data_IF_756883076714
#
_entry.id   IF_756883076714
#
_cell.length_a   1.000
_cell.length_b   1.000
_cell.length_c   1.000
_cell.angle_alpha   90.00
_cell.angle_beta   90.00
_cell.angle_gamma   90.00
#
_symmetry.space_group_name_H-M   'P 1'
#
loop_
_entity.id
_entity.type
_entity.pdbx_description
1 polymer ?
#
# COMPACT_ATOMS: atom_id res chain seq x y z
N UNK A 1 -2.10 24.68 -4.37
CA UNK A 1 -2.26 22.95 -4.32
C UNK A 1 -3.43 22.49 -4.21
N UNK A 2 -4.39 23.06 -4.51
CA UNK A 2 -5.65 22.79 -4.84
C UNK A 2 -6.51 22.50 -6.45
N UNK A 3 -5.51 23.09 -6.91
CA UNK A 3 -5.62 22.81 -8.47
C UNK A 3 -4.86 21.99 -9.59
N UNK A 4 -4.46 21.61 -8.66
CA UNK A 4 -3.94 19.69 -9.66
C UNK A 4 -4.39 18.87 -9.31
N UNK A 5 -5.08 19.01 -8.06
CA UNK A 5 -5.95 17.28 -7.57
C UNK A 5 -7.42 17.37 -8.40
N UNK A 6 -8.09 18.99 -8.87
CA UNK A 6 -9.26 18.78 -9.12
C UNK A 6 -9.37 18.16 -10.63
N UNK A 7 -8.50 18.12 -11.45
CA UNK A 7 -8.28 17.01 -12.87
C UNK A 7 -8.78 15.78 -12.58
N UNK A 8 -8.31 15.16 -11.82
CA UNK A 8 -8.22 13.69 -11.79
C UNK A 8 -8.75 13.42 -10.79
N UNK A 9 -9.44 14.08 -10.35
CA UNK A 9 -10.48 14.25 -8.69
C UNK A 9 -12.24 14.56 -9.21
N UNK A 10 -12.27 14.78 -10.17
CA UNK A 10 -13.73 15.61 -10.26
C UNK A 10 -14.63 14.59 -10.47
N UNK A 11 -14.89 13.06 -10.36
CA UNK A 11 -15.88 12.43 -10.42
C UNK A 11 -16.41 11.29 -8.55
N UNK A 12 -15.63 11.83 -8.04
CA UNK A 12 -15.26 11.41 -6.58
C UNK A 12 -15.52 11.63 -5.13
N UNK A 13 -16.61 12.68 -5.38
CA UNK A 13 -16.77 13.70 -3.89
C UNK A 13 -18.59 12.99 -3.50
N UNK A 14 -18.42 11.93 -2.87
CA UNK A 14 -19.28 11.67 -1.88
C UNK A 14 -19.26 10.61 -0.69
N UNK A 15 -18.33 11.84 0.46
CA UNK A 15 -17.90 11.37 1.52
C UNK A 15 -18.73 10.30 2.35
N UNK A 16 -18.29 9.35 2.52
CA UNK A 16 -18.79 8.44 3.16
C UNK A 16 -18.95 6.72 3.38
N UNK A 17 -18.82 5.88 2.25
CA UNK A 17 -18.40 4.66 1.45
C UNK A 17 -16.89 4.02 1.12
N UNK A 18 -15.94 4.27 1.60
CA UNK A 18 -14.77 4.48 0.56
C UNK A 18 -14.03 2.91 0.57
N UNK A 19 -14.13 2.45 1.38
CA UNK A 19 -13.26 1.06 1.81
C UNK A 19 -14.09 -0.02 0.64
N UNK A 20 -15.45 -0.31 1.85
CA UNK A 20 -16.28 -1.59 1.03
C UNK A 20 -16.85 -0.86 -0.35
N UNK A 21 -16.72 0.39 -0.48
CA UNK A 21 -17.65 0.82 -1.97
C UNK A 21 -16.21 0.67 -3.08
N UNK A 22 -14.85 1.57 -2.96
CA UNK A 22 -13.69 0.77 -3.77
C UNK A 22 -13.55 -0.74 -3.82
N UNK A 23 -13.63 -1.36 -2.89
CA UNK A 23 -13.03 -3.16 -3.50
C UNK A 23 -14.47 -3.58 -3.57
N UNK A 24 -15.53 -3.19 -3.13
CA UNK A 24 -17.11 -3.62 -3.70
C UNK A 24 -17.48 -3.35 -5.53
N UNK A 25 -16.72 -2.22 -5.45
CA UNK A 25 -17.17 -2.21 -7.24
C UNK A 25 -15.82 -2.73 -7.86
N UNK A 26 -14.70 -3.13 -7.47
CA UNK A 26 -13.96 -3.82 -8.16
C UNK A 26 -14.59 -5.49 -7.92
N UNK A 27 -15.23 -5.55 -6.75
CA UNK A 27 -15.48 -6.67 -6.66
C UNK A 27 -16.80 -7.18 -7.85
N UNK A 28 -17.90 -6.06 -7.93
CA UNK A 28 -19.36 -5.84 -8.40
C UNK A 28 -18.56 -6.07 -9.56
N UNK A 29 -18.39 -5.09 -10.24
CA UNK A 29 -17.45 -5.00 -11.53
C UNK A 29 -16.88 -6.00 -12.23
N UNK A 30 -16.15 -7.23 -11.42
CA UNK A 30 -15.75 -8.51 -11.95
C UNK A 30 -16.67 -9.63 -12.29
N UNK A 31 -18.25 -9.51 -11.12
CA UNK A 31 -19.03 -10.15 -11.59
C UNK A 31 -20.25 -10.33 -12.80
N UNK A 32 -20.48 -8.89 -12.72
CA UNK A 32 -21.46 -8.48 -14.53
C UNK A 32 -20.71 -8.24 -15.48
N UNK A 33 -19.00 -8.53 -15.41
CA UNK A 33 -18.07 -8.49 -16.42
C UNK A 33 -18.48 -10.74 -16.80
N UNK A 34 -18.35 -11.15 -15.88
CA UNK A 34 -18.11 -12.44 -15.83
C UNK A 34 -19.67 -13.09 -16.91
N UNK A 35 -20.59 -12.74 -16.21
CA UNK A 35 -22.17 -12.88 -16.18
C UNK A 35 -22.26 -12.80 -17.64
N UNK A 36 -21.64 -11.21 -18.11
CA UNK A 36 -21.78 -10.87 -19.50
C UNK A 36 -20.51 -11.99 -20.63
N UNK A 37 -19.85 -12.17 -19.92
CA UNK A 37 -19.09 -12.87 -21.15
C UNK A 37 -19.39 -14.50 -21.09
N UNK A 38 -20.30 -15.32 -19.70
CA UNK A 38 -20.90 -16.35 -19.71
C UNK A 38 -22.18 -16.32 -20.92
N UNK A 39 -23.24 -15.39 -21.09
CA UNK A 39 -24.19 -15.25 -21.62
C UNK A 39 -23.67 -15.18 -23.53
N UNK A 40 -22.57 -14.65 -23.44
CA UNK A 40 -22.30 -14.56 -25.28
C UNK A 40 -21.41 -15.91 -25.13
N UNK A 41 -20.57 -16.32 -24.53
CA UNK A 41 -20.87 -17.96 -24.78
C UNK A 41 -21.76 -19.47 -25.05
N UNK A 42 -22.82 -18.66 -24.11
CA UNK A 42 -24.29 -19.68 -24.70
C UNK A 42 -24.65 -19.31 -25.87
N UNK A 43 -24.30 -17.90 -26.10
CA UNK A 43 -25.03 -18.27 -27.95
C UNK A 43 -24.37 -18.50 -28.68
N UNK A 44 -23.25 -18.30 -28.88
CA UNK A 44 -22.09 -18.94 -30.00
C UNK A 44 -22.05 -20.65 -29.99
N UNK A 45 -22.55 -21.89 -29.08
CA UNK A 45 -22.69 -22.61 -29.22
C UNK A 45 -24.07 -23.24 -29.99
N UNK A 46 -25.02 -22.89 -30.36
CA UNK A 46 -25.66 -23.22 -30.93
C UNK A 46 -26.15 -23.19 -33.10
N UNK A 47 -24.59 -22.34 -33.32
CA UNK A 47 -24.85 -22.52 -34.84
C UNK A 47 -23.81 -23.21 -35.37
N UNK A 48 -23.15 -24.37 -35.01
CA UNK A 48 -21.95 -25.29 -35.47
C UNK A 48 -22.49 -26.84 -35.47
N UNK A 49 -23.81 -27.12 -36.08
CA UNK A 49 -24.37 -28.15 -36.38
C UNK A 49 -24.31 -28.53 -38.06
N UNK A 50 -23.32 -28.80 -38.84
CA UNK A 50 -23.38 -28.77 -39.56
C UNK A 50 -22.01 -29.62 -40.91
N UNK A 51 -22.15 -30.98 -40.82
CA UNK A 51 -21.25 -32.06 -41.51
C UNK A 51 -20.33 -31.72 -42.52
N UNK A 52 -18.95 -32.65 -41.94
CA UNK A 52 -18.38 -32.03 -43.04
C UNK A 52 -16.54 -33.39 -42.69
N UNK A 53 -16.57 -34.45 -42.79
CA UNK A 53 -16.05 -35.07 -43.02
C UNK A 53 -14.23 -34.79 -42.28
N UNK A 54 -13.86 -35.98 -42.04
CA UNK A 54 -12.21 -36.49 -41.21
C UNK A 54 -11.27 -36.44 -41.88
N UNK A 55 -9.89 -35.69 -41.70
CA UNK A 55 -8.56 -36.46 -42.05
C UNK A 55 -7.92 -36.32 -40.58
N UNK A 56 -7.47 -37.59 -40.44
CA UNK A 56 -6.18 -37.55 -39.30
C UNK A 56 -5.49 -36.69 -39.24
N UNK A 57 -4.80 -36.34 -38.59
CA UNK A 57 -3.57 -36.09 -37.90
C UNK A 57 -2.68 -35.76 -36.70
N UNK A 58 -2.29 -37.28 -36.00
CA UNK A 58 -2.05 -36.82 -34.69
C UNK A 58 -0.82 -35.36 -34.68
N UNK A 59 -0.79 -34.51 -33.95
CA UNK A 59 0.07 -33.66 -33.18
C UNK A 59 -0.24 -33.95 -31.49
N UNK A 60 0.39 -34.56 -31.09
CA UNK A 60 0.54 -34.61 -29.53
C UNK A 60 1.64 -33.49 -28.87
N UNK A 61 0.98 -32.05 -28.93
CA UNK A 61 1.51 -30.96 -28.63
C UNK A 61 0.36 -30.84 -26.81
N UNK A 62 0.70 -31.26 -25.78
CA UNK A 62 1.20 -31.22 -24.56
C UNK A 62 0.91 -29.34 -24.18
N UNK A 63 -0.56 -29.19 -24.53
CA UNK A 63 -0.87 -27.44 -23.65
C UNK A 63 -0.20 -27.88 -22.46
N UNK A 64 0.48 -27.28 -21.60
CA UNK A 64 0.37 -27.34 -19.82
C UNK A 64 -0.81 -26.24 -19.63
N UNK A 65 -1.67 -26.28 -20.11
CA UNK A 65 -2.91 -25.11 -19.55
C UNK A 65 -2.03 -24.95 -17.62
N UNK A 66 -1.35 -24.17 -17.43
CA UNK A 66 -1.46 -23.45 -16.34
C UNK A 66 -2.53 -22.84 -15.59
N UNK A 67 -3.72 -23.85 -14.78
CA UNK A 67 -4.91 -23.49 -13.93
C UNK A 67 -4.30 -22.57 -13.39
N UNK A 68 -4.01 -20.79 -14.08
CA UNK A 68 -4.31 -19.72 -13.36
C UNK A 68 -5.03 -20.01 -11.84
N UNK A 69 -5.04 -20.19 -11.01
CA UNK A 69 -6.06 -20.40 -9.45
C UNK A 69 -6.79 -18.71 -9.53
N UNK A 70 -7.88 -18.47 -9.78
CA UNK A 70 -8.79 -17.25 -9.52
C UNK A 70 -8.46 -17.41 -7.90
N UNK A 71 -7.30 -16.72 -7.37
CA UNK A 71 -7.36 -16.11 -5.78
C UNK A 71 -8.24 -15.37 -5.53
N UNK A 72 -8.97 -15.38 -4.85
CA UNK A 72 -9.89 -14.80 -4.41
C UNK A 72 -9.50 -14.04 -3.06
N UNK A 73 -8.73 -12.60 -2.74
CA UNK A 73 -8.82 -11.90 -1.80
C UNK A 73 -9.64 -11.75 -1.01
N UNK A 74 -8.96 -12.82 0.27
CA UNK A 74 -9.45 -12.87 1.77
C UNK A 74 -9.53 -11.98 2.51
N UNK A 75 -10.90 -11.53 3.06
CA UNK A 75 -11.13 -10.54 3.93
C UNK A 75 -10.35 -11.03 5.58
N UNK A 76 -9.66 -10.49 6.46
CA UNK A 76 -9.62 -10.47 7.24
C UNK A 76 -10.15 -9.82 8.38
N UNK A 77 -10.58 -10.40 9.82
CA UNK A 77 -10.94 -9.52 10.97
C UNK A 77 -9.88 -8.80 11.72
N UNK A 78 -10.29 -8.28 12.35
CA UNK A 78 -9.05 -7.42 13.69
C UNK A 78 -9.64 -7.28 14.83
N UNK A 79 -9.08 -6.89 15.78
CA UNK A 79 -9.12 -6.67 17.15
C UNK A 79 -7.90 -5.79 17.61
N UNK A 80 -8.69 -4.45 18.25
CA UNK A 80 -7.87 -3.65 18.77
C UNK A 80 -7.20 -4.52 20.22
N UNK A 81 -6.01 -4.17 20.11
CA UNK A 81 -4.65 -4.78 21.21
C UNK A 81 -5.25 -3.32 21.98
N UNK A 82 -4.64 -2.15 21.77
CA UNK A 82 -4.09 -1.25 22.44
C UNK A 82 -4.55 -0.16 21.37
N UNK A 83 -4.86 1.52 22.11
CA UNK A 83 -4.53 2.42 21.41
C UNK A 83 -3.82 3.30 22.25
N UNK A 84 -2.74 4.50 21.32
CA UNK A 84 -1.47 5.24 21.67
C UNK A 84 -1.97 6.73 21.39
N UNK A 85 -1.81 7.40 22.14
CA UNK A 85 -1.79 9.00 21.70
C UNK A 85 -0.67 8.97 20.46
N UNK A 86 -1.56 9.60 18.99
CA UNK A 86 -0.19 10.15 18.14
C UNK A 86 -0.36 12.01 18.00
N UNK A 87 0.48 12.33 17.78
CA UNK A 87 0.14 14.06 17.00
C UNK A 87 -0.37 14.11 16.16
N UNK A 88 -1.51 14.95 16.13
CA UNK A 88 -2.22 15.61 15.53
C UNK A 88 -1.41 17.09 14.67
N UNK A 89 -0.50 16.91 14.16
CA UNK A 89 1.21 17.52 13.75
C UNK A 89 1.33 16.80 12.98
N UNK A 90 1.53 15.09 12.89
CA UNK A 90 1.84 14.17 11.96
C UNK A 90 0.94 14.01 10.81
N UNK A 91 1.75 14.30 9.86
CA UNK A 91 1.42 14.25 8.98
C UNK A 91 2.02 12.95 8.09
N UNK A 92 1.42 12.21 8.50
CA UNK A 92 1.68 10.28 8.53
C UNK A 92 2.33 10.16 7.18
N UNK A 93 3.29 9.66 6.79
CA UNK A 93 3.86 9.00 5.10
C UNK A 93 4.31 7.71 5.22
N UNK A 94 4.93 7.37 6.53
CA UNK A 94 5.69 6.61 6.29
C UNK A 94 5.97 5.94 7.78
N UNK A 95 5.39 4.88 8.06
CA UNK A 95 5.30 3.94 9.61
C UNK A 95 6.06 2.71 10.07
N UNK A 96 6.99 2.58 11.11
CA UNK A 96 8.22 1.43 10.83
C UNK A 96 8.36 1.18 12.27
N UNK A 97 7.54 -0.27 12.71
CA UNK A 97 8.42 -0.49 14.30
C UNK A 97 9.91 -1.18 14.20
N UNK A 98 11.23 -0.93 14.58
CA UNK A 98 12.17 -0.82 14.14
C UNK A 98 12.80 -1.28 15.83
N UNK A 99 13.62 -2.64 16.39
CA UNK A 99 13.82 -2.79 17.47
C UNK A 99 13.11 -2.21 18.79
N UNK A 100 12.05 -2.28 18.99
CA UNK A 100 11.47 -1.83 19.69
C UNK A 100 10.93 -0.10 19.93
N UNK A 101 11.43 0.55 18.84
CA UNK A 101 11.25 1.98 18.20
C UNK A 101 10.02 2.03 17.51
N UNK A 102 9.11 2.84 17.70
CA UNK A 102 8.13 3.05 16.88
C UNK A 102 8.85 4.75 15.73
N UNK A 103 8.90 4.21 14.34
CA UNK A 103 9.53 5.75 13.56
C UNK A 103 8.51 5.82 12.78
N UNK A 104 8.55 7.01 12.21
CA UNK A 104 7.38 7.81 11.46
C UNK A 104 8.31 8.85 10.38
N UNK A 105 8.22 8.43 9.42
CA UNK A 105 8.28 9.59 8.51
C UNK A 105 6.92 10.75 8.25
N UNK A 106 7.26 11.87 7.99
CA UNK A 106 6.35 13.43 7.88
C UNK A 106 5.76 13.84 6.86
N UNK A 107 4.75 14.40 6.04
CA UNK A 107 5.06 14.81 4.64
C UNK A 107 4.36 16.75 5.56
N UNK A 108 4.34 17.17 4.13
CA UNK A 108 4.50 18.77 4.46
C UNK A 108 5.29 19.62 4.36
N UNK A 109 5.21 20.56 3.15
CA UNK A 109 6.48 21.36 2.74
C UNK A 109 6.77 22.48 3.69
N UNK A 110 8.24 22.67 4.36
CA UNK A 110 8.61 23.06 5.31
C UNK A 110 8.33 22.55 6.90
N UNK A 111 7.53 21.18 7.05
CA UNK A 111 7.86 20.09 7.86
C UNK A 111 7.89 19.25 8.29
N UNK A 112 7.98 18.23 7.32
CA UNK A 112 8.36 17.21 6.91
C UNK A 112 9.63 16.93 7.21
N UNK A 113 10.24 15.46 8.38
CA UNK A 113 10.92 15.03 9.37
C UNK A 113 10.74 13.40 9.66
N UNK A 114 11.62 13.07 9.81
CA UNK A 114 11.70 11.56 10.57
C UNK A 114 11.72 11.61 12.18
N UNK A 115 10.55 10.58 12.93
CA UNK A 115 10.54 11.32 13.93
C UNK A 115 10.42 9.78 14.79
N UNK A 116 10.90 9.72 16.01
CA UNK A 116 10.23 8.18 17.05
C UNK A 116 9.27 8.73 17.86
N UNK A 117 8.10 7.97 18.29
CA UNK A 117 7.39 7.80 18.93
C UNK A 117 7.18 7.25 20.40
N UNK A 118 7.67 7.63 21.39
CA UNK A 118 7.11 7.08 22.28
C UNK A 118 5.71 6.56 22.90
N UNK A 119 5.81 5.36 22.83
CA UNK A 119 3.87 4.67 22.94
C UNK A 119 3.77 5.19 23.93
N UNK A 120 4.08 4.88 24.67
CA UNK A 120 3.50 5.17 26.20
C UNK A 120 2.82 6.46 26.20
N UNK A 121 3.70 7.63 26.10
CA UNK A 121 3.46 9.07 25.99
C UNK A 121 2.92 9.54 24.93
N UNK A 122 2.99 9.39 23.95
CA UNK A 122 2.74 9.71 22.16
C UNK A 122 3.65 10.59 22.37
N UNK A 123 4.60 11.14 22.73
CA UNK A 123 5.89 12.45 22.46
C UNK A 123 6.64 11.55 21.36
N UNK A 124 6.68 12.73 20.68
CA UNK A 124 7.56 12.69 19.31
C UNK A 124 9.07 13.37 19.53
N UNK A 125 10.04 12.60 19.07
CA UNK A 125 11.50 13.21 18.44
C UNK A 125 12.19 13.35 17.62
N UNK A 126 12.12 14.63 16.58
CA UNK A 126 12.56 14.37 15.87
C UNK A 126 14.02 14.13 15.48
N UNK A 127 14.58 13.27 14.76
CA UNK A 127 15.74 12.92 14.17
C UNK A 127 16.25 13.54 13.15
N UNK A 128 15.47 13.54 12.07
CA UNK A 128 15.98 14.53 10.76
C UNK A 128 15.04 15.17 10.30
N UNK A 129 15.19 16.23 9.80
CA UNK A 129 14.08 17.15 9.14
C UNK A 129 14.95 17.33 7.59
N UNK A 130 13.74 17.68 6.89
CA UNK A 130 13.95 17.47 5.23
C UNK A 130 14.38 19.25 4.88
N UNK A 131 14.97 19.59 4.13
CA UNK A 131 14.74 21.05 3.11
C UNK A 131 12.98 21.10 3.66
N UNK A 132 12.87 22.72 3.42
CA UNK A 132 11.79 23.56 3.41
C UNK A 132 10.69 23.42 2.14
N UNK A 133 11.92 23.34 1.09
CA UNK A 133 11.24 22.71 0.03
C UNK A 133 10.60 21.74 -0.34
N UNK A 134 11.22 20.10 0.48
CA UNK A 134 11.05 19.51 -0.11
C UNK A 134 9.84 18.62 0.44
N UNK A 135 8.63 17.80 0.07
CA UNK A 135 7.79 17.33 0.79
C UNK A 135 7.98 15.52 0.72
N UNK A 136 8.41 15.14 2.41
CA UNK A 136 8.54 14.01 2.54
C UNK A 136 8.07 12.79 2.68
N UNK A 137 7.97 11.87 2.46
CA UNK A 137 7.26 10.62 2.36
C UNK A 137 7.47 9.39 2.77
N UNK A 138 7.62 8.43 2.43
CA UNK A 138 7.79 6.67 3.47
C UNK A 138 9.10 6.71 3.41
N UNK A 139 9.13 5.91 5.07
CA UNK A 139 10.69 5.50 5.23
C UNK A 139 10.42 4.74 5.47
N UNK A 140 11.78 3.87 5.41
CA UNK A 140 12.31 2.54 5.78
C UNK A 140 13.76 2.48 6.00
N UNK A 141 13.69 1.31 7.34
CA UNK A 141 15.20 1.00 7.72
C UNK A 141 16.26 -0.37 6.71
N UNK A 142 16.93 0.07 6.35
CA UNK A 142 18.08 -1.12 5.48
C UNK A 142 19.48 -0.93 6.34
N UNK A 143 19.49 -2.15 6.76
CA UNK A 143 20.77 -1.95 7.77
C UNK A 143 20.70 -0.99 8.36
N UNK A 144 22.13 -0.30 8.93
CA UNK A 144 21.91 0.97 9.65
C UNK A 144 21.64 2.33 9.04
N UNK A 145 21.27 2.45 8.03
CA UNK A 145 20.49 3.50 7.51
C UNK A 145 18.59 3.55 7.61
N UNK A 146 18.55 5.06 7.25
CA UNK A 146 17.01 5.43 7.12
C UNK A 146 17.10 5.57 5.53
N UNK A 147 16.05 5.43 4.96
CA UNK A 147 16.06 6.18 3.57
C UNK A 147 13.93 6.65 3.66
N UNK A 148 14.35 8.16 3.27
CA UNK A 148 13.05 8.99 3.06
C UNK A 148 12.64 9.18 1.89
N UNK A 149 11.44 8.95 0.67
CA UNK A 149 11.48 9.51 0.10
C UNK A 149 10.89 10.90 0.07
N UNK A 150 10.75 11.76 -1.11
CA UNK A 150 10.57 12.77 -1.81
C UNK A 150 8.93 12.38 -2.09
N UNK A 151 8.01 13.09 -2.65
CA UNK A 151 6.46 13.56 -3.15
C UNK A 151 7.35 13.71 -4.68
N UNK A 152 7.57 14.99 -4.98
CA UNK A 152 7.53 15.43 -6.36
C UNK A 152 8.84 16.01 -6.59
N UNK A 153 10.17 16.01 -5.55
CA UNK A 153 11.43 16.18 -5.74
C UNK A 153 12.20 15.36 -5.88
N UNK A 154 11.96 14.09 -6.81
CA UNK A 154 12.52 12.95 -7.31
C UNK A 154 13.85 12.77 -6.79
N UNK A 155 13.65 12.39 -5.02
CA UNK A 155 14.76 12.55 -4.51
C UNK A 155 14.55 11.53 -3.29
N UNK A 156 15.55 10.50 -2.94
CA UNK A 156 15.49 10.00 -1.40
C UNK A 156 16.63 10.33 -0.79
N UNK A 157 16.36 10.48 0.59
CA UNK A 157 17.39 10.88 1.62
C UNK A 157 17.95 9.69 2.38
N UNK A 158 18.96 9.61 2.60
CA UNK A 158 19.58 8.55 3.43
C UNK A 158 20.23 8.95 4.36
N UNK A 159 20.04 8.45 5.91
CA UNK A 159 20.16 8.61 7.33
C UNK A 159 20.98 7.97 7.44
N UNK A 160 22.14 7.98 8.61
CA UNK A 160 22.40 6.77 9.87
C UNK A 160 21.03 7.43 10.94
N UNK A 161 21.22 5.94 11.73
CA UNK A 161 20.39 5.76 13.15
C UNK A 161 20.48 7.37 13.82
N UNK A 162 21.39 8.03 13.94
CA UNK A 162 21.19 9.13 14.71
C UNK A 162 20.45 10.45 13.86
N UNK A 163 20.43 10.27 12.81
CA UNK A 163 19.67 11.43 11.50
C UNK A 163 20.68 12.48 11.04
N UNK A 164 21.85 11.65 10.92
CA UNK A 164 22.62 12.22 10.35
C UNK A 164 22.48 11.83 8.82
N UNK A 165 23.04 13.30 7.87
CA UNK A 165 22.82 12.82 6.21
C UNK A 165 23.68 11.81 5.50
N UNK A 166 23.49 10.71 5.20
CA UNK A 166 24.81 10.32 4.92
C UNK A 166 24.83 10.52 3.29
N UNK A 167 23.90 9.84 2.27
CA UNK A 167 23.95 10.74 1.51
C UNK A 167 22.19 11.51 0.35
N UNK A 168 22.10 11.51 -0.92
CA UNK A 168 20.65 11.81 -1.56
C UNK A 168 21.43 10.98 -2.83
N UNK A 169 19.85 10.50 -2.67
CA UNK A 169 20.14 9.86 -4.52
C UNK A 169 18.96 10.34 -4.93
N UNK A 170 19.20 10.84 -6.33
CA UNK A 170 17.58 11.27 -7.53
C UNK A 170 17.22 9.72 -7.66
N UNK A 171 15.67 10.11 -8.63
CA UNK A 171 15.35 8.70 -8.66
C UNK A 171 14.08 9.65 -9.75
N UNK A 172 13.60 8.78 -10.80
CA UNK A 172 12.56 9.75 -11.36
C UNK A 172 11.26 9.58 -11.38
N UNK A 173 9.93 9.98 -11.12
CA UNK A 173 8.49 10.30 -10.68
C UNK A 173 8.45 10.52 -9.36
N UNK A 174 7.13 10.31 -8.66
CA UNK A 174 6.67 10.08 -7.64
C UNK A 174 6.93 9.10 -6.84
N UNK A 175 7.48 9.45 -5.43
CA UNK A 175 7.66 8.63 -4.30
C UNK A 175 6.47 8.38 -2.88
N UNK A 176 6.18 7.22 -3.02
CA UNK A 176 5.14 7.09 -2.12
C UNK A 176 5.41 6.58 -0.71
N UNK A 177 5.67 5.37 -0.75
CA UNK A 177 5.64 4.55 0.57
C UNK A 177 7.09 3.73 -0.21
N UNK A 178 7.49 3.32 1.00
CA UNK A 178 9.04 2.67 0.92
C UNK A 178 9.09 1.33 2.15
N UNK A 179 9.28 -0.01 1.67
CA UNK A 179 9.58 -1.06 2.91
C UNK A 179 10.49 -1.65 2.01
N UNK A 180 11.09 -2.64 3.09
CA UNK A 180 12.21 -3.43 2.97
C UNK A 180 12.39 -5.22 3.05
N UNK A 181 12.63 -6.03 2.48
CA UNK A 181 12.71 -7.46 2.96
C UNK A 181 14.18 -7.62 3.33
N UNK A 182 14.76 -7.20 3.39
CA UNK A 182 16.08 -7.07 4.31
C UNK A 182 17.08 -7.47 2.67
N UNK A 183 16.90 -7.40 1.65
CA UNK A 183 17.63 -7.40 0.67
C UNK A 183 17.81 -6.28 -0.26
N UNK A 184 16.27 -6.25 -1.03
CA UNK A 184 15.58 -4.75 -1.74
C UNK A 184 14.86 -4.24 -1.03
N UNK A 185 14.78 -3.12 -1.59
CA UNK A 185 13.39 -2.16 -1.60
C UNK A 185 12.36 -2.12 -2.16
N UNK A 186 11.13 -1.95 -1.52
CA UNK A 186 10.04 -1.75 -2.65
C UNK A 186 9.31 -0.68 -2.56
N UNK A 187 8.61 0.22 -3.77
CA UNK A 187 8.80 1.37 -3.31
C UNK A 187 6.92 1.87 -4.62
N UNK A 188 6.24 2.20 -3.87
CA UNK A 188 5.34 2.96 -4.34
C UNK A 188 5.48 4.42 -4.96
N UNK A 189 4.03 4.68 -5.64
CA UNK A 189 3.79 5.99 -6.56
C UNK A 189 2.42 6.08 -6.48
N UNK A 190 1.70 5.47 -6.29
CA UNK A 190 0.36 6.18 -6.56
C UNK A 190 -0.27 5.42 -7.81
N UNK A 191 0.25 4.61 -8.31
CA UNK A 191 0.13 3.52 -9.33
C UNK A 191 0.01 2.28 -8.79
N UNK A 192 -1.25 1.16 -9.67
CA UNK A 192 -0.80 -0.14 -9.24
C UNK A 192 0.52 -1.13 -9.48
N UNK A 193 1.53 -0.12 -9.41
CA UNK A 193 3.03 -0.59 -9.70
C UNK A 193 3.72 -0.39 -8.86
N UNK A 194 4.66 -1.42 -8.05
CA UNK A 194 5.85 -1.45 -6.93
C UNK A 194 7.09 -1.55 -7.55
N UNK A 195 7.70 -0.49 -7.70
CA UNK A 195 9.16 -0.68 -7.82
C UNK A 195 10.05 -1.28 -6.91
N UNK A 196 10.90 -2.54 -7.70
CA UNK A 196 11.41 -3.20 -6.52
C UNK A 196 13.29 -2.71 -6.98
N UNK A 197 13.87 -1.82 -5.87
CA UNK A 197 14.81 -1.01 -5.89
C UNK A 197 16.34 -1.95 -5.27
N UNK A 198 17.11 -1.48 -6.10
CA UNK A 198 18.28 -2.21 -5.87
C UNK A 198 18.72 -0.53 -4.54
N UNK A 199 19.34 -1.27 -3.14
CA UNK A 199 19.61 -0.27 -2.22
C UNK A 199 20.83 0.43 -2.10
N UNK A 200 21.69 0.17 -2.86
CA UNK A 200 23.06 0.44 -3.18
C UNK A 200 22.89 1.90 -4.43
N UNK A 201 22.57 1.48 -5.21
CA UNK A 201 22.08 2.21 -6.44
C UNK A 201 21.23 2.82 -6.67
N UNK A 202 20.06 2.39 -5.81
CA UNK A 202 18.44 3.27 -6.19
C UNK A 202 18.46 3.12 -7.37
N UNK A 203 18.74 2.27 -8.56
CA UNK A 203 18.08 2.06 -9.49
C UNK A 203 16.84 0.78 -9.30
N UNK A 204 15.90 1.08 -10.30
CA UNK A 204 14.67 0.13 -10.18
C UNK A 204 15.28 -1.24 -11.50
N UNK A 205 15.01 -2.61 -10.44
CA UNK A 205 15.62 -4.28 -10.98
C UNK A 205 14.30 -4.61 -11.18
N UNK A 206 13.27 -4.18 -11.24
CA UNK A 206 11.94 -5.06 -11.68
C UNK A 206 10.84 -4.04 -11.03
N UNK A 207 9.72 -4.64 -11.54
CA UNK A 207 8.30 -3.95 -11.43
C UNK A 207 7.55 -5.25 -10.36
N UNK A 208 6.68 -5.11 -9.67
CA UNK A 208 5.23 -5.58 -9.52
C UNK A 208 3.95 -4.90 -9.41
N UNK A 209 3.21 -5.37 -11.00
CA UNK A 209 1.97 -4.89 -10.87
C UNK A 209 0.65 -5.48 -9.99
N UNK A 210 0.30 -4.84 -9.19
CA UNK A 210 -0.76 -4.89 -8.28
C UNK A 210 -2.40 -5.05 -8.93
N UNK A 211 -1.98 -6.46 -8.58
CA UNK A 211 -3.89 -6.31 -9.30
C UNK A 211 -4.61 -7.26 -8.20
N UNK A 212 -5.77 -6.65 -7.88
CA UNK A 212 -7.47 -7.53 -7.02
C UNK A 212 -8.44 -7.73 -8.31
N UNK A 213 -8.50 -9.43 -7.62
CA UNK A 213 -10.17 -10.02 -8.89
C UNK A 213 -9.38 -9.76 -10.16
N UNK A 214 -8.33 -9.65 -10.51
CA UNK A 214 -7.84 -9.30 -12.03
C UNK A 214 -8.12 -7.82 -12.77
N UNK A 215 -8.08 -7.17 -11.82
CA UNK A 215 -8.04 -5.54 -11.78
C UNK A 215 -6.93 -4.72 -11.85
N UNK A 216 -6.68 -3.90 -12.19
CA UNK A 216 -5.30 -2.86 -11.83
C UNK A 216 -5.94 -2.45 -10.29
N UNK A 217 -4.74 -2.71 -9.19
CA UNK A 217 -5.36 -2.05 -7.93
C UNK A 217 -4.48 -0.32 -7.51
N UNK A 218 -5.02 0.60 -7.99
CA UNK A 218 -4.15 1.60 -8.36
C UNK A 218 -4.17 2.57 -7.22
N UNK A 219 -3.70 3.45 -6.86
CA UNK A 219 -3.37 4.22 -5.42
C UNK A 219 -2.95 3.42 -4.10
N UNK A 220 -1.88 2.96 -4.14
CA UNK A 220 -0.81 1.85 -3.52
C UNK A 220 -0.08 3.33 -3.03
N UNK A 221 0.06 3.13 -1.49
CA UNK A 221 0.75 4.43 -0.62
C UNK A 221 1.27 3.47 0.21
N UNK A 222 1.62 3.96 2.10
CA UNK A 222 2.56 3.15 2.48
C UNK A 222 2.22 1.94 2.34
N UNK A 223 3.54 1.63 2.71
CA UNK A 223 3.82 -0.23 2.36
C UNK A 223 4.50 -0.64 3.91
N UNK A 224 4.36 -1.91 4.16
CA UNK A 224 5.24 -2.41 5.42
C UNK A 224 5.53 -4.03 4.80
N UNK A 225 6.62 -4.63 4.88
CA UNK A 225 6.86 -5.69 5.16
C UNK A 225 6.81 -6.87 6.01
N UNK A 226 5.73 -7.54 5.93
CA UNK A 226 5.32 -8.50 6.89
C UNK A 226 5.36 -9.91 6.57
N UNK A 227 6.01 -10.77 7.07
CA UNK A 227 6.00 -12.17 6.82
C UNK A 227 6.48 -12.99 5.54
N UNK A 228 7.02 -12.35 4.17
CA UNK A 228 7.11 -12.26 3.01
C UNK A 228 6.15 -11.88 2.21
N UNK A 229 5.29 -10.81 2.65
CA UNK A 229 4.14 -10.18 2.02
C UNK A 229 4.45 -8.35 2.16
N UNK A 230 3.89 -7.77 0.87
CA UNK A 230 3.82 -6.88 1.02
C UNK A 230 2.14 -6.33 1.19
N UNK A 231 2.63 -5.04 3.03
CA UNK A 231 0.97 -4.79 2.96
C UNK A 231 1.49 -3.22 2.52
N UNK A 232 0.31 -2.83 2.30
CA UNK A 232 -0.05 -1.52 1.81
C UNK A 232 -1.71 -0.59 1.92
N UNK A 233 -1.29 0.53 2.48
CA UNK A 233 -2.35 1.66 2.48
C UNK A 233 -2.57 1.56 0.94
N UNK A 234 -4.24 1.83 0.64
CA UNK A 234 -4.88 1.86 -0.58
C UNK A 234 -5.09 3.86 -0.20
N UNK A 235 -4.58 4.88 -0.82
CA UNK A 235 -5.10 6.25 -0.80
C UNK A 235 -6.29 6.25 -0.47
N UNK A 236 -7.01 7.58 0.15
CA UNK A 236 -8.38 7.85 0.39
C UNK A 236 -8.93 6.33 0.47
N UNK A 237 -8.72 5.14 1.25
CA UNK A 237 -9.49 4.13 1.51
C UNK A 237 -9.05 3.96 2.96
N UNK A 238 -9.83 3.36 3.83
CA UNK A 238 -9.51 2.84 4.93
C UNK A 238 -9.57 1.44 5.27
N UNK A 239 -8.86 0.92 4.00
CA UNK A 239 -8.01 -0.53 3.71
C UNK A 239 -6.76 -0.67 3.33
N UNK A 240 -6.15 -2.11 4.35
CA UNK A 240 -4.72 -2.15 3.99
C UNK A 240 -5.09 -3.59 3.06
N UNK A 241 -4.60 -3.99 2.07
CA UNK A 241 -4.21 -4.81 1.23
C UNK A 241 -2.71 -5.78 1.52
N UNK A 242 -2.65 -7.21 1.63
CA UNK A 242 -2.02 -8.07 1.32
C UNK A 242 -1.44 -8.21 0.33
N UNK A 243 -0.22 -8.08 -0.24
CA UNK A 243 0.20 -8.36 -1.65
C UNK A 243 1.36 -9.85 -1.62
N UNK A 244 1.07 -10.49 -2.33
CA UNK A 244 1.83 -11.52 -2.69
C UNK A 244 3.30 -10.79 -4.21
N UNK A 245 4.46 -10.84 -3.23
CA UNK A 245 5.34 -10.21 -3.87
C UNK A 245 5.71 -10.59 -5.41
N UNK A 246 5.79 -11.66 -5.62
CA UNK A 246 5.70 -12.45 -6.85
C UNK A 246 4.63 -12.62 -7.97
N UNK A 247 3.83 -12.67 -7.41
CA UNK A 247 2.77 -12.40 -8.75
C UNK A 247 2.10 -10.91 -8.41
N UNK A 248 1.89 -10.34 -8.29
CA UNK A 248 1.33 -8.94 -7.43
C UNK A 248 -0.14 -9.16 -7.29
N UNK A 249 -0.67 -10.45 -7.00
CA UNK A 249 -2.14 -10.25 -6.39
C UNK A 249 -2.53 -10.08 -4.92
N UNK A 250 -3.01 -9.34 -4.82
CA UNK A 250 -3.86 -9.26 -3.68
C UNK A 250 -4.51 -10.56 -2.96
N UNK A 251 -3.88 -11.27 -1.93
CA UNK A 251 -4.21 -12.21 -0.95
C UNK A 251 -5.08 -11.92 0.10
N UNK A 252 -5.50 -10.53 0.45
CA UNK A 252 -5.74 -10.25 2.12
C UNK A 252 -5.89 -8.84 1.99
N UNK A 253 -7.35 -8.72 2.65
CA UNK A 253 -7.13 -7.23 2.80
C UNK A 253 -8.08 -6.91 3.74
N UNK A 254 -8.00 -6.51 4.94
CA UNK A 254 -8.39 -5.61 6.65
C UNK A 254 -9.62 -4.22 5.71
N UNK A 255 -10.70 -4.29 6.61
CA UNK A 255 -11.19 -2.95 6.72
C UNK A 255 -11.53 -2.22 7.82
N UNK A 256 -10.63 -1.25 7.84
CA UNK A 256 -10.31 -0.47 9.00
C UNK A 256 -11.09 0.78 9.15
N UNK A 257 -11.77 0.85 8.35
CA UNK A 257 -13.03 2.03 8.39
C UNK A 257 -13.79 1.77 10.03
N UNK A 258 -14.32 1.30 10.89
CA UNK A 258 -14.40 1.09 12.20
C UNK A 258 -13.44 1.90 13.02
N UNK A 259 -12.32 1.88 12.86
CA UNK A 259 -11.37 3.07 13.36
C UNK A 259 -11.85 4.62 13.37
N UNK A 260 -11.77 4.93 12.37
CA UNK A 260 -12.79 6.24 12.20
C UNK A 260 -13.59 6.92 13.33
N UNK A 261 -14.15 6.11 13.52
CA UNK A 261 -15.66 5.87 15.07
C UNK A 261 -14.66 6.64 15.89
N UNK A 262 -13.40 5.97 16.32
CA UNK A 262 -12.81 6.89 17.66
C UNK A 262 -11.91 7.87 17.15
N UNK A 263 -12.27 8.09 16.05
CA UNK A 263 -11.32 9.52 15.99
C UNK A 263 -12.39 10.69 15.63
N UNK A 264 -13.41 10.49 16.63
CA UNK A 264 -15.16 11.68 16.58
C UNK A 264 -14.13 12.77 16.60
N UNK A 265 -13.49 13.18 17.94
CA UNK A 265 -12.72 14.33 18.73
C UNK A 265 -11.99 14.59 17.88
N UNK A 266 -11.19 14.77 16.37
CA UNK A 266 -10.33 14.75 15.63
C UNK A 266 -11.14 15.21 14.37
N UNK A 267 -11.28 16.74 14.04
CA UNK A 267 -12.63 16.84 12.84
C UNK A 267 -11.16 16.79 11.66
N UNK A 268 -10.07 17.12 11.98
CA UNK A 268 -8.78 17.29 11.15
C UNK A 268 -8.28 15.96 10.59
N UNK A 269 -8.82 14.83 11.22
CA UNK A 269 -8.40 13.23 10.63
C UNK A 269 -8.45 13.42 9.10
N UNK A 270 -7.28 13.20 8.31
CA UNK A 270 -7.23 12.93 7.06
C UNK A 270 -6.99 11.36 6.83
N UNK A 271 -6.98 10.95 5.27
CA UNK A 271 -6.31 9.72 5.11
C UNK A 271 -5.73 8.84 5.91
N UNK A 272 -6.26 7.26 5.92
CA UNK A 272 -5.54 6.56 7.21
C UNK A 272 -4.28 6.68 6.27
N UNK A 273 -3.30 6.03 6.44
CA UNK A 273 -1.96 5.92 6.14
C UNK A 273 -0.71 5.68 7.15
N UNK A 274 0.30 4.54 7.20
CA UNK A 274 0.65 3.70 7.89
C UNK A 274 0.58 2.85 8.48
N UNK A 275 1.28 1.62 8.42
CA UNK A 275 1.82 0.26 8.79
C UNK A 275 3.04 -0.17 9.41
N UNK A 276 2.66 -0.52 10.67
CA UNK A 276 4.22 -1.00 11.17
C UNK A 276 4.17 -2.28 12.13
N UNK A 277 4.64 -3.06 11.95
CA UNK A 277 4.60 -4.30 12.28
C UNK A 277 5.60 -4.82 13.26
N UNK A 278 5.13 -5.33 14.44
CA UNK A 278 5.79 -6.10 15.14
C UNK A 278 6.41 -7.40 15.61
N UNK A 279 7.16 -7.57 15.41
CA UNK A 279 7.33 -9.72 14.61
C UNK A 279 7.46 -10.13 16.26
N UNK A 280 7.32 -9.79 17.34
CA UNK A 280 7.15 -10.00 18.69
C UNK A 280 6.08 -10.39 19.59
N UNK A 281 5.30 -10.35 18.80
CA UNK A 281 3.77 -9.53 19.61
C UNK A 281 3.18 -10.35 18.06
N UNK A 282 3.08 -9.77 16.77
CA UNK A 282 2.87 -10.10 15.79
C UNK A 282 1.52 -9.30 15.76
N UNK A 283 1.12 -8.31 16.15
CA UNK A 283 0.89 -7.10 16.35
C UNK A 283 0.95 -6.09 14.88
N UNK A 284 -0.44 -5.61 14.57
CA UNK A 284 0.47 -4.00 13.71
C UNK A 284 -0.17 -2.76 14.19
N UNK A 285 0.76 -1.99 13.95
CA UNK A 285 0.30 -0.58 14.08
C UNK A 285 -0.22 0.15 13.11
N UNK A 286 -1.61 0.81 13.43
CA UNK A 286 -2.04 1.24 12.32
C UNK A 286 -2.37 3.23 12.35
N UNK A 287 -2.38 3.92 11.86
CA UNK A 287 -2.62 5.29 11.81
C UNK A 287 -2.94 6.13 10.98
N UNK A 288 -2.87 7.29 10.87
CA UNK A 288 -2.83 8.38 9.49
C UNK A 288 -2.71 9.48 9.71
N UNK A 289 -2.74 10.65 8.80
CA UNK A 289 -2.85 11.66 8.27
C UNK A 289 -3.44 12.91 9.33
N UNK A 290 -2.43 13.19 10.06
CA UNK A 290 -2.90 14.27 11.40
C UNK A 290 -4.18 13.57 12.20
N UNK A 291 -4.34 11.81 12.35
CA UNK A 291 -4.97 11.21 13.44
C UNK A 291 -4.01 11.56 14.66
N UNK A 292 -5.05 11.80 15.92
CA UNK A 292 -5.14 11.37 17.30
C UNK A 292 -4.35 10.65 17.90
N UNK A 293 -4.68 8.70 17.10
CA UNK A 293 -4.62 7.90 17.64
C UNK A 293 -3.62 7.10 16.62
N UNK A 294 -2.97 6.15 17.41
CA UNK A 294 -2.39 4.92 17.03
C UNK A 294 -2.55 4.08 17.02
N UNK A 295 -3.08 2.96 16.77
CA UNK A 295 -3.90 1.88 16.83
C UNK A 295 -3.08 0.39 16.92
N UNK A 296 -3.09 -0.05 17.80
CA UNK A 296 -2.76 -1.70 18.00
C UNK A 296 -3.45 -2.61 17.53
N UNK A 297 -3.39 -3.13 17.00
CA UNK A 297 -4.93 -4.33 16.11
C UNK A 297 -3.52 -5.63 15.99
N UNK A 298 -4.65 -7.14 16.16
CA UNK A 298 -4.24 -8.10 16.12
C UNK A 298 -5.14 -8.56 14.98
N UNK A 299 -4.71 -8.84 13.65
CA UNK A 299 -5.44 -9.67 12.51
C UNK A 299 -5.69 -11.43 12.50
N UNK A 300 -6.77 -11.16 12.78
CA UNK A 300 -7.10 -12.95 12.64
C UNK A 300 -8.14 -13.39 11.45
N UNK A 301 -8.39 -14.33 11.41
CA UNK A 301 -8.87 -15.29 10.42
C UNK A 301 -10.34 -15.69 10.35
#
# INVERSE_FOLDING_TARGET
>A
MQHYFGSKIGILLEKNYLCGALLYKYMYMTKAKMISTLTMAAAALLIACGNGSATNSNNNTAETQTLEQNIVAKEYDFRIVAQHTHSTESYTQGLEYVDGVMWEGTGREGKSHIQRIDLTSGKCSIVASLPKSDFGEGITHFGDRIYQLTWLSEKAYVYDLKGSLIKTIPYRGEGWGITTDGTRLFMSDGSSVIRIINPETFETEGVIGVTINNSSLELINELEWIEGKIWANVYLSDCIVEIDPVTGKVTGFVNLSPLRELLKNNPEAEAMNGIAYNPETKNLYVTGKDWNRLFEIEIYK
#
